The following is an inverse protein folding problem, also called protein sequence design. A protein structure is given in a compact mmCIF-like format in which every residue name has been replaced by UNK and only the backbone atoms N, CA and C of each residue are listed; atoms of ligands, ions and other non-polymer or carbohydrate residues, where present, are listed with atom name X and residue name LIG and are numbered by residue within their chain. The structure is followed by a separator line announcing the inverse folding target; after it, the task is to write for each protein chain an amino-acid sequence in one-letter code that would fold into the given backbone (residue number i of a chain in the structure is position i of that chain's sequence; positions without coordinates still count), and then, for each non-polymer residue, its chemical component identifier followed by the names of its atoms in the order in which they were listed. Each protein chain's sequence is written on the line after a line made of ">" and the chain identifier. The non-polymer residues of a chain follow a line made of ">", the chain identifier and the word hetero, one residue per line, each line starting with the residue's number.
data_IF_291366039291
#
_entry.id   IF_291366039291
#
_cell.length_a   1.000
_cell.length_b   1.000
_cell.length_c   1.000
_cell.angle_alpha   90.00
_cell.angle_beta   90.00
_cell.angle_gamma   90.00
#
_symmetry.space_group_name_H-M   'P 1'
#
loop_
_entity.id
_entity.type
_entity.pdbx_description
1 polymer ?
#
# COMPACT_ATOMS: atom_id res chain seq x y z
N UNK A 1 9.76 -21.21 -1.89
CA UNK A 1 8.76 -20.79 -2.12
C UNK A 1 8.57 -19.30 -1.77
N UNK A 2 8.80 -18.80 -3.46
CA UNK A 2 7.92 -17.71 -3.36
C UNK A 2 6.80 -17.17 -2.99
N UNK A 3 6.59 -16.30 -1.83
CA UNK A 3 5.36 -15.91 -1.67
C UNK A 3 4.67 -15.13 -3.00
N UNK A 4 3.75 -15.86 -3.55
CA UNK A 4 2.69 -15.33 -4.51
C UNK A 4 2.18 -14.19 -3.83
N UNK A 5 2.82 -13.16 -4.03
CA UNK A 5 1.76 -11.42 -3.76
C UNK A 5 0.24 -11.58 -3.86
N UNK A 6 -0.49 -11.22 -3.45
CA UNK A 6 -1.61 -10.66 -3.85
C UNK A 6 -1.92 -8.65 -4.67
N UNK A 7 -2.55 -9.05 -5.80
CA UNK A 7 -2.85 -8.20 -6.68
C UNK A 7 -4.15 -7.13 -6.19
N UNK A 8 -3.81 -5.71 -6.21
CA UNK A 8 -5.42 -5.67 -5.60
C UNK A 8 -5.01 -4.13 -6.69
N UNK A 9 -6.17 -3.37 -6.68
CA UNK A 9 -6.38 -2.43 -7.52
C UNK A 9 -6.53 -1.33 -6.81
N UNK A 10 -6.01 0.12 -6.60
CA UNK A 10 -5.91 0.63 -5.89
C UNK A 10 -7.40 1.01 -5.09
N UNK A 11 -8.57 1.48 -5.85
CA UNK A 11 -9.68 1.44 -4.86
C UNK A 11 -10.43 0.12 -3.76
N UNK A 12 -9.61 -0.81 -4.18
CA UNK A 12 -9.61 -1.70 -3.50
C UNK A 12 -8.78 -1.91 -1.76
N UNK A 13 -7.37 -1.11 -2.13
CA UNK A 13 -7.02 -0.99 -0.71
C UNK A 13 -7.20 -0.79 0.72
N UNK A 14 -7.00 -1.33 1.31
CA UNK A 14 -6.95 0.07 2.76
C UNK A 14 -6.70 0.98 2.91
N UNK A 15 -7.60 1.76 3.65
CA UNK A 15 -7.33 3.03 4.05
C UNK A 15 -5.55 3.84 4.28
N UNK A 16 -4.68 2.59 4.98
CA UNK A 16 -3.44 3.36 5.01
C UNK A 16 -3.09 3.17 4.11
N UNK A 17 -2.82 2.16 3.38
CA UNK A 17 -2.32 1.84 2.50
C UNK A 17 -2.89 2.87 1.14
N UNK A 18 -4.24 3.41 1.10
CA UNK A 18 -4.55 4.41 0.20
C UNK A 18 -4.16 5.77 0.16
N UNK A 19 -3.31 6.05 1.97
CA UNK A 19 -2.46 7.28 2.06
C UNK A 19 -1.13 7.06 1.48
N UNK A 20 -0.63 6.09 1.38
CA UNK A 20 0.93 6.27 1.19
C UNK A 20 1.00 5.64 -0.29
N UNK A 21 0.16 4.79 -0.81
CA UNK A 21 0.01 4.29 -2.38
C UNK A 21 -0.60 5.20 -3.39
N UNK A 22 0.18 5.48 -4.46
CA UNK A 22 -0.81 6.64 -6.01
C UNK A 22 -1.65 6.04 -6.42
N UNK A 23 -3.00 6.93 -6.15
CA UNK A 23 -3.84 6.36 -7.27
C UNK A 23 -3.83 6.17 -8.38
N UNK A 24 -4.85 5.26 -8.92
CA UNK A 24 -4.53 5.01 -10.59
C UNK A 24 -3.93 3.62 -10.82
N UNK A 25 -3.21 3.19 -9.87
CA UNK A 25 -2.25 2.21 -10.29
C UNK A 25 -3.03 0.63 -9.88
N UNK A 26 -2.56 -0.43 -9.94
CA UNK A 26 -2.40 -2.03 -9.52
C UNK A 26 -1.11 -2.01 -8.64
N UNK A 27 -1.72 -2.67 -7.95
CA UNK A 27 -0.49 -3.16 -7.18
C UNK A 27 -0.57 -4.83 -6.78
N UNK A 28 1.18 -5.01 -6.00
CA UNK A 28 1.73 -6.70 -6.21
C UNK A 28 1.78 -6.19 -4.69
N UNK A 29 0.81 -6.93 -3.78
CA UNK A 29 1.43 -6.77 -2.47
C UNK A 29 1.87 -8.39 -1.38
N UNK A 30 3.10 -8.42 -1.57
CA UNK A 30 3.75 -9.31 -1.30
C UNK A 30 3.73 -9.26 0.73
N UNK A 31 3.78 -8.46 1.16
CA UNK A 31 3.32 -8.40 2.78
C UNK A 31 3.17 -6.92 3.21
N UNK A 32 1.86 -6.96 4.45
CA UNK A 32 1.53 -6.12 4.84
C UNK A 32 1.95 -5.83 6.48
N UNK A 33 2.61 -5.68 7.33
CA UNK A 33 2.64 -6.34 8.57
C UNK A 33 2.55 -4.93 9.26
N UNK A 34 1.21 -5.08 10.16
CA UNK A 34 1.03 -3.78 11.01
C UNK A 34 1.86 -3.82 12.14
N UNK A 35 2.55 -2.87 12.37
CA UNK A 35 3.22 -2.66 13.39
C UNK A 35 2.83 -2.11 14.76
N UNK A 36 3.45 -2.19 16.03
CA UNK A 36 2.63 -1.11 17.34
C UNK A 36 2.82 -0.19 17.39
N UNK A 37 1.67 0.50 17.36
CA UNK A 37 1.55 2.16 17.79
C UNK A 37 2.47 2.72 18.29
N UNK A 38 3.34 3.87 18.11
CA UNK A 38 3.65 4.26 18.18
C UNK A 38 3.43 5.74 18.86
N UNK A 39 3.28 5.89 20.05
CA UNK A 39 3.05 6.58 21.00
C UNK A 39 4.43 8.31 21.30
N UNK A 40 4.12 8.92 20.47
CA UNK A 40 4.84 10.66 20.73
C UNK A 40 4.99 10.91 22.34
N UNK A 41 5.96 11.64 22.52
CA UNK A 41 5.87 12.86 23.70
C UNK A 41 4.83 13.37 23.55
N UNK A 42 3.54 14.08 22.29
CA UNK A 42 2.49 14.87 23.32
C UNK A 42 1.41 13.95 23.29
N UNK A 43 1.45 12.59 23.41
CA UNK A 43 0.69 11.28 23.33
C UNK A 43 -0.41 11.20 21.75
N UNK A 44 0.46 11.96 20.53
CA UNK A 44 -0.14 11.39 19.57
C UNK A 44 -0.19 9.97 19.07
N UNK A 45 -1.08 8.93 19.55
CA UNK A 45 -0.92 7.94 18.45
C UNK A 45 -0.56 7.67 16.88
N UNK A 46 0.51 7.19 16.59
CA UNK A 46 1.01 6.93 14.99
C UNK A 46 0.82 5.46 14.52
N UNK A 47 -0.36 5.50 13.90
CA UNK A 47 -0.02 4.00 13.25
C UNK A 47 1.37 3.64 12.47
N UNK A 48 2.08 2.51 12.72
CA UNK A 48 3.17 2.12 11.93
C UNK A 48 2.50 0.75 11.49
N UNK A 49 3.05 0.76 10.16
CA UNK A 49 3.46 -1.11 9.22
C UNK A 49 4.36 -1.04 8.49
N UNK A 50 4.74 -2.18 8.08
CA UNK A 50 5.73 -2.42 7.03
C UNK A 50 5.16 -3.38 6.03
N UNK A 51 5.55 -2.23 4.46
CA UNK A 51 4.90 -2.55 3.33
C UNK A 51 6.03 -3.20 2.45
N UNK A 52 6.06 -4.83 1.88
CA UNK A 52 6.62 -4.59 0.67
C UNK A 52 5.53 -4.82 -0.28
N UNK A 53 5.84 -3.96 -1.28
CA UNK A 53 4.96 -4.18 -2.47
C UNK A 53 5.72 -3.45 -3.82
N UNK A 54 4.88 -4.09 -4.87
CA UNK A 54 5.50 -3.80 -6.17
C UNK A 54 4.31 -3.03 -7.16
N UNK A 55 4.59 -2.08 -7.67
CA UNK A 55 3.49 -1.50 -8.54
C UNK A 55 3.46 -1.46 -10.19
N UNK A 56 2.71 -2.18 -10.57
CA UNK A 56 2.49 -2.45 -11.87
C UNK A 56 1.74 -0.92 -12.29
N UNK A 57 2.84 -0.36 -13.08
CA UNK A 57 2.54 0.65 -13.90
C UNK A 57 2.29 0.54 -15.18
N UNK A 58 2.03 -0.64 -15.89
CA UNK A 58 1.26 -1.02 -17.35
C UNK A 58 0.06 -1.32 -16.63
N UNK A 59 -0.83 -1.20 -16.08
CA UNK A 59 -2.34 -0.97 -16.13
C UNK A 59 -2.28 0.84 -16.46
N UNK A 60 -2.63 0.36 -18.09
CA UNK A 60 -2.01 1.00 -19.03
C UNK A 60 -2.22 2.59 -18.92
N UNK A 61 -1.37 3.32 -19.31
CA UNK A 61 -1.56 4.97 -19.86
C UNK A 61 -2.71 4.72 -20.56
N UNK A 62 -3.75 5.31 -19.89
CA UNK A 62 -4.91 6.10 -20.37
C UNK A 62 -4.39 7.13 -20.18
N UNK A 63 -3.21 7.73 -21.18
CA UNK A 63 -3.10 8.67 -21.79
C UNK A 63 -4.36 8.94 -22.70
N UNK A 64 -5.33 10.26 -22.28
CA UNK A 64 -5.87 10.59 -23.33
C UNK A 64 -5.53 10.80 -24.68
N UNK A 65 -6.17 10.04 -25.86
CA UNK A 65 -6.05 10.37 -26.98
C UNK A 65 -7.37 11.44 -27.14
#
# INVERSE_FOLDING_TARGET
>A
MESVGEIFHWNSLNDPLKLVLPPGYTYLIESFDELPFYQTSENFSISQFELKTFVDVNDKERVHE
#
